data_IF_867865276019
#
_entry.id   IF_867865276019
#
_cell.length_a   1.000
_cell.length_b   1.000
_cell.length_c   1.000
_cell.angle_alpha   90.00
_cell.angle_beta   90.00
_cell.angle_gamma   90.00
#
_symmetry.space_group_name_H-M   'P 1'
#
loop_
_entity.id
_entity.type
_entity.pdbx_description
1 polymer ?
#
# COMPACT_ATOMS: atom_id res chain seq x y z
N UNK A 1 35.90 -26.62 -20.11
CA UNK A 1 35.65 -26.96 -20.67
C UNK A 1 36.97 -28.37 -21.53
N UNK A 2 37.20 -29.58 -21.46
CA UNK A 2 38.24 -29.90 -22.30
C UNK A 2 37.88 -29.81 -23.64
N UNK A 3 39.44 -29.36 -24.25
CA UNK A 3 39.34 -29.41 -25.79
C UNK A 3 39.95 -30.40 -26.92
N UNK A 4 39.29 -31.49 -27.39
CA UNK A 4 39.29 -32.14 -28.51
C UNK A 4 39.96 -31.83 -29.31
N UNK A 5 41.61 -32.23 -29.83
CA UNK A 5 42.31 -32.13 -31.04
C UNK A 5 42.94 -33.08 -31.66
N UNK A 6 43.57 -32.96 -32.71
CA UNK A 6 44.19 -33.77 -33.36
C UNK A 6 44.81 -32.77 -34.36
N UNK A 7 46.42 -33.14 -33.97
CA UNK A 7 47.08 -32.79 -35.06
C UNK A 7 47.53 -33.41 -36.12
N UNK A 8 48.64 -32.67 -37.43
CA UNK A 8 49.00 -33.02 -38.51
C UNK A 8 50.39 -33.72 -37.79
N UNK A 9 50.83 -35.25 -38.39
CA UNK A 9 52.47 -34.77 -38.45
C UNK A 9 53.05 -35.19 -39.43
N UNK A 10 54.39 -34.41 -39.56
CA UNK A 10 55.39 -34.31 -40.77
C UNK A 10 56.35 -35.21 -40.63
N UNK A 11 57.15 -35.11 -41.75
CA UNK A 11 57.68 -35.91 -42.42
C UNK A 11 59.25 -35.11 -41.53
N UNK A 12 60.25 -36.08 -40.25
CA UNK A 12 61.42 -35.03 -39.61
C UNK A 12 62.79 -35.03 -40.20
N UNK A 13 63.14 -33.98 -40.00
CA UNK A 13 64.50 -33.42 -40.53
C UNK A 13 65.83 -35.11 -39.75
N UNK A 14 65.43 -35.36 -38.71
CA UNK A 14 66.17 -36.97 -38.00
C UNK A 14 65.89 -37.99 -39.33
N UNK A 15 66.96 -38.07 -39.77
CA UNK A 15 67.14 -38.94 -41.04
C UNK A 15 66.37 -40.54 -40.71
N UNK A 16 66.12 -41.04 -41.85
CA UNK A 16 64.74 -42.23 -41.88
C UNK A 16 63.41 -42.15 -41.89
N UNK A 17 62.31 -42.85 -41.85
CA UNK A 17 61.30 -42.67 -41.68
C UNK A 17 60.56 -41.83 -40.77
N UNK A 18 61.35 -41.07 -40.13
CA UNK A 18 60.44 -40.52 -38.72
C UNK A 18 59.18 -39.36 -39.02
N UNK A 19 58.09 -38.83 -38.35
CA UNK A 19 57.39 -37.84 -38.32
C UNK A 19 56.94 -37.59 -36.91
N UNK A 20 56.88 -36.39 -37.23
CA UNK A 20 56.23 -35.30 -35.67
C UNK A 20 55.98 -34.68 -36.10
N UNK A 21 55.14 -33.79 -34.63
CA UNK A 21 53.94 -32.87 -34.77
C UNK A 21 54.43 -31.87 -33.20
N UNK A 22 54.53 -30.75 -33.16
CA UNK A 22 54.42 -29.84 -31.65
C UNK A 22 52.84 -29.75 -31.42
N UNK A 23 52.89 -30.57 -29.95
CA UNK A 23 51.09 -30.42 -29.61
C UNK A 23 51.66 -28.99 -28.09
N UNK A 24 50.17 -28.31 -27.76
CA UNK A 24 50.39 -27.84 -26.83
C UNK A 24 50.29 -28.43 -25.57
N UNK A 25 50.64 -28.64 -24.35
CA UNK A 25 49.94 -29.86 -23.35
C UNK A 25 49.73 -28.76 -22.12
N UNK A 26 48.74 -28.69 -22.10
CA UNK A 26 47.68 -28.34 -20.55
C UNK A 26 48.16 -28.43 -19.52
N UNK A 27 48.64 -27.17 -18.54
CA UNK A 27 49.54 -27.56 -17.36
C UNK A 27 49.14 -28.73 -16.21
N UNK A 28 48.01 -28.95 -16.61
CA UNK A 28 46.91 -29.75 -15.55
C UNK A 28 47.31 -31.07 -16.46
N UNK A 29 48.22 -31.37 -17.53
CA UNK A 29 48.30 -32.84 -18.09
C UNK A 29 49.28 -33.22 -17.25
N UNK A 30 49.32 -34.92 -16.68
CA UNK A 30 50.36 -35.61 -16.09
C UNK A 30 50.48 -36.54 -17.11
N UNK A 31 49.46 -36.80 -18.38
CA UNK A 31 49.49 -37.91 -19.17
C UNK A 31 49.38 -37.37 -20.34
N UNK A 32 49.47 -38.18 -21.31
CA UNK A 32 49.33 -37.55 -22.79
C UNK A 32 48.83 -39.10 -23.38
N UNK A 33 47.86 -39.56 -23.56
CA UNK A 33 46.94 -40.44 -24.17
C UNK A 33 46.86 -40.33 -25.73
N UNK A 34 47.21 -40.96 -26.75
CA UNK A 34 47.44 -40.83 -28.09
C UNK A 34 46.99 -42.09 -29.32
N UNK A 35 47.25 -41.59 -30.48
CA UNK A 35 46.62 -42.86 -30.99
C UNK A 35 47.16 -42.23 -32.54
N UNK A 36 48.01 -43.19 -33.56
CA UNK A 36 48.15 -42.54 -34.83
C UNK A 36 47.07 -42.79 -35.78
N UNK A 37 46.66 -41.87 -36.47
CA UNK A 37 45.67 -42.33 -37.45
C UNK A 37 46.04 -42.01 -38.92
N UNK A 38 46.59 -42.64 -39.67
CA UNK A 38 46.15 -42.53 -41.51
C UNK A 38 45.46 -41.46 -42.04
N UNK A 39 44.28 -41.07 -41.17
CA UNK A 39 43.43 -40.00 -42.30
C UNK A 39 42.34 -40.53 -42.70
N UNK A 40 42.00 -41.58 -42.94
CA UNK A 40 41.14 -42.34 -43.34
C UNK A 40 40.41 -43.55 -42.42
N UNK A 41 40.99 -44.53 -42.33
CA UNK A 41 39.98 -45.83 -41.81
C UNK A 41 41.42 -46.17 -40.34
N UNK A 42 42.25 -46.20 -40.59
CA UNK A 42 43.41 -47.27 -40.00
C UNK A 42 43.93 -46.43 -38.93
N UNK A 43 43.90 -47.01 -37.55
CA UNK A 43 44.70 -46.36 -36.62
C UNK A 43 45.73 -47.54 -35.97
N UNK A 44 46.68 -46.82 -35.57
CA UNK A 44 47.63 -47.36 -34.75
C UNK A 44 47.73 -47.23 -33.42
N UNK A 45 46.84 -48.33 -32.47
CA UNK A 45 46.65 -48.32 -30.93
C UNK A 45 47.67 -48.74 -30.07
N UNK A 46 48.49 -49.55 -30.64
CA UNK A 46 49.28 -50.46 -29.85
C UNK A 46 48.82 -51.70 -29.04
N UNK A 47 47.54 -51.90 -30.54
CA UNK A 47 46.76 -53.36 -29.98
C UNK A 47 45.99 -53.25 -28.85
N UNK A 48 45.13 -52.09 -28.57
CA UNK A 48 44.14 -51.57 -28.35
C UNK A 48 44.20 -50.89 -26.68
N UNK A 49 45.97 -50.47 -26.57
CA UNK A 49 46.09 -50.43 -25.23
C UNK A 49 46.53 -48.45 -25.14
N UNK A 50 46.40 -48.40 -26.25
CA UNK A 50 47.00 -47.19 -26.52
C UNK A 50 48.34 -46.51 -26.62
N UNK A 51 48.88 -45.93 -27.17
CA UNK A 51 50.06 -44.70 -26.73
C UNK A 51 50.32 -44.06 -25.67
N UNK A 52 51.20 -43.69 -24.23
CA UNK A 52 50.80 -43.15 -23.66
C UNK A 52 51.97 -42.95 -23.47
N UNK A 53 52.34 -41.25 -22.71
CA UNK A 53 53.86 -40.74 -22.47
C UNK A 53 53.50 -39.96 -21.25
N UNK A 54 54.20 -40.32 -20.25
CA UNK A 54 53.73 -39.63 -18.83
C UNK A 54 54.54 -37.91 -19.42
N UNK A 55 53.85 -37.01 -18.74
CA UNK A 55 54.08 -35.63 -19.45
C UNK A 55 55.06 -34.76 -17.94
N UNK A 56 56.60 -34.58 -18.51
CA UNK A 56 57.49 -34.13 -17.45
C UNK A 56 56.79 -32.70 -16.47
N UNK A 57 56.52 -32.04 -15.72
CA UNK A 57 55.71 -31.58 -15.42
C UNK A 57 55.83 -31.16 -13.72
N UNK A 58 55.02 -30.33 -13.37
CA UNK A 58 54.47 -30.46 -11.93
C UNK A 58 53.54 -30.71 -11.30
N UNK A 59 52.62 -31.39 -12.41
CA UNK A 59 51.38 -31.99 -12.35
C UNK A 59 51.41 -33.74 -12.47
N UNK A 60 51.20 -34.16 -11.16
CA UNK A 60 51.54 -35.95 -11.31
C UNK A 60 49.99 -36.41 -10.99
N UNK A 61 50.26 -37.98 -10.78
CA UNK A 61 48.30 -38.55 -11.13
C UNK A 61 47.38 -37.91 -9.88
N UNK A 62 48.10 -38.29 -9.21
CA UNK A 62 47.69 -37.43 -7.29
C UNK A 62 47.33 -36.17 -7.52
N UNK A 63 48.30 -35.38 -8.08
CA UNK A 63 47.62 -33.92 -7.96
C UNK A 63 46.52 -33.49 -8.92
N UNK A 64 46.60 -34.59 -9.71
CA UNK A 64 45.49 -34.25 -11.36
C UNK A 64 44.21 -34.50 -10.55
N UNK A 65 43.90 -36.00 -9.88
CA UNK A 65 42.93 -36.56 -9.07
C UNK A 65 42.66 -35.38 -7.97
N UNK A 66 43.11 -34.95 -7.03
CA UNK A 66 43.26 -33.96 -6.41
C UNK A 66 42.65 -32.34 -7.07
N UNK A 67 43.14 -32.00 -8.17
CA UNK A 67 42.53 -31.08 -8.65
C UNK A 67 40.95 -31.47 -9.46
N UNK A 68 40.89 -32.68 -9.34
CA UNK A 68 39.43 -33.09 -10.09
C UNK A 68 38.64 -32.61 -9.37
N UNK A 69 38.92 -33.13 -8.11
CA UNK A 69 37.96 -32.84 -6.81
C UNK A 69 37.49 -31.93 -6.37
N UNK A 70 38.87 -30.46 -6.35
CA UNK A 70 38.62 -29.43 -6.50
C UNK A 70 37.35 -29.16 -7.20
N UNK A 71 38.01 -29.12 -8.61
CA UNK A 71 36.71 -28.32 -9.63
C UNK A 71 35.55 -29.09 -9.88
N UNK A 72 35.36 -30.48 -9.14
CA UNK A 72 33.80 -30.75 -8.57
C UNK A 72 33.35 -30.49 -7.71
N UNK A 73 34.22 -29.92 -7.00
CA UNK A 73 33.37 -28.74 -5.57
C UNK A 73 33.13 -27.92 -6.16
N UNK A 74 34.27 -26.71 -6.76
CA UNK A 74 33.80 -25.88 -7.02
C UNK A 74 32.42 -25.81 -8.05
N UNK A 75 32.30 -26.83 -9.03
CA UNK A 75 30.64 -27.04 -9.31
C UNK A 75 29.81 -26.84 -8.49
N UNK A 76 29.76 -27.43 -7.40
CA UNK A 76 28.65 -27.80 -6.20
C UNK A 76 27.99 -26.87 -5.82
N UNK A 77 29.42 -26.38 -5.31
CA UNK A 77 29.57 -25.14 -4.93
C UNK A 77 28.74 -23.71 -5.41
N UNK A 78 28.86 -23.81 -7.09
CA UNK A 78 28.38 -23.16 -7.84
C UNK A 78 26.73 -23.29 -7.76
N UNK A 79 26.60 -24.23 -8.04
CA UNK A 79 25.26 -25.15 -8.38
C UNK A 79 24.34 -24.54 -6.82
N UNK A 80 24.95 -24.83 -5.67
CA UNK A 80 24.28 -24.47 -4.28
C UNK A 80 24.39 -23.11 -4.33
N UNK A 81 24.80 -22.12 -4.53
CA UNK A 81 24.85 -20.95 -4.95
C UNK A 81 23.89 -20.22 -5.51
N UNK A 82 23.73 -20.95 -6.79
CA UNK A 82 22.43 -20.67 -7.85
C UNK A 82 21.37 -21.16 -6.80
N UNK A 83 21.06 -22.19 -6.60
CA UNK A 83 20.00 -22.87 -5.67
C UNK A 83 19.10 -21.83 -4.41
N UNK A 84 20.53 -21.26 -3.85
CA UNK A 84 20.38 -20.35 -2.71
C UNK A 84 19.61 -19.37 -3.19
N UNK A 85 20.24 -18.18 -4.44
CA UNK A 85 20.06 -17.34 -4.95
C UNK A 85 18.68 -17.28 -5.83
N UNK A 86 17.85 -18.18 -6.06
CA UNK A 86 16.85 -19.33 -6.79
C UNK A 86 15.68 -19.08 -5.54
N UNK A 87 16.05 -19.64 -4.24
CA UNK A 87 14.94 -19.57 -3.30
C UNK A 87 14.89 -18.38 -2.42
N UNK A 88 16.13 -17.54 -2.22
CA UNK A 88 15.49 -16.00 -2.00
C UNK A 88 15.11 -15.68 -2.68
N UNK A 89 15.24 -15.73 -3.87
CA UNK A 89 14.10 -14.69 -4.70
C UNK A 89 12.94 -14.76 -5.19
N UNK A 90 12.60 -16.39 -4.99
CA UNK A 90 11.25 -17.16 -5.09
C UNK A 90 10.45 -16.66 -3.35
N UNK A 91 10.94 -16.57 -2.53
CA UNK A 91 10.75 -15.92 -1.25
C UNK A 91 10.28 -14.91 -1.17
N UNK A 92 11.25 -13.86 -1.59
CA UNK A 92 11.33 -12.06 -1.87
C UNK A 92 9.97 -12.00 -2.76
N UNK A 93 9.59 -12.73 -3.69
CA UNK A 93 8.59 -12.77 -4.62
C UNK A 93 7.31 -12.90 -3.91
N UNK A 94 7.25 -14.02 -3.49
CA UNK A 94 6.41 -14.15 -2.41
C UNK A 94 5.97 -13.56 -1.11
N UNK A 95 7.17 -12.88 -0.48
CA UNK A 95 6.31 -11.41 0.35
C UNK A 95 6.11 -10.57 -0.50
N UNK A 96 6.96 -10.20 -1.08
CA UNK A 96 6.10 -8.50 -2.06
C UNK A 96 4.43 -8.95 -2.12
N UNK A 97 4.44 -10.05 -3.14
CA UNK A 97 2.82 -10.53 -3.26
C UNK A 97 2.19 -10.77 -2.20
N UNK A 98 2.62 -11.04 -1.36
CA UNK A 98 1.40 -10.99 0.11
C UNK A 98 1.43 -9.28 0.57
N UNK A 99 2.74 -8.68 0.86
CA UNK A 99 2.46 -7.58 1.43
C UNK A 99 1.30 -6.28 0.06
N UNK A 100 1.64 -7.01 -1.23
CA UNK A 100 0.70 -6.05 -2.06
C UNK A 100 -0.45 -6.26 -1.69
N UNK A 101 -1.17 -7.71 -1.82
CA UNK A 101 -2.66 -8.12 -1.63
C UNK A 101 -2.70 -7.80 -0.49
N UNK A 102 -2.09 -7.67 0.70
CA UNK A 102 -2.41 -7.56 1.66
C UNK A 102 -2.79 -5.50 2.07
N UNK A 103 -1.96 -4.71 1.04
CA UNK A 103 -2.10 -3.53 1.12
C UNK A 103 -3.63 -3.22 0.54
N UNK A 104 -3.80 -4.09 -0.81
CA UNK A 104 -5.23 -3.60 -1.72
C UNK A 104 -6.45 -4.24 -1.05
N UNK A 105 -5.78 -4.99 0.26
CA UNK A 105 -7.06 -5.72 0.48
C UNK A 105 -7.71 -4.51 1.72
N UNK A 106 -6.77 -3.83 2.61
CA UNK A 106 -7.28 -2.75 3.50
C UNK A 106 -7.46 -1.15 2.31
N UNK A 107 -6.66 -1.01 1.22
CA UNK A 107 -7.87 0.10 0.36
C UNK A 107 -8.66 -0.35 -0.31
N UNK A 108 -9.37 -1.56 -0.51
CA UNK A 108 -10.82 -2.15 -0.75
C UNK A 108 -11.76 -2.52 0.86
N UNK A 109 -11.26 -2.61 1.61
CA UNK A 109 -11.97 -2.13 2.74
C UNK A 109 -12.63 -0.66 2.92
N UNK A 110 -11.38 0.09 2.98
CA UNK A 110 -11.35 1.90 3.05
C UNK A 110 -12.17 1.98 2.36
N UNK A 111 -12.43 1.73 0.97
CA UNK A 111 -13.58 1.91 -0.04
C UNK A 111 -14.62 1.78 -0.31
N UNK A 112 -15.06 0.23 0.52
CA UNK A 112 -16.18 -0.03 1.61
C UNK A 112 -16.56 1.15 2.21
N UNK A 113 -16.10 1.08 3.02
CA UNK A 113 -16.24 2.42 4.20
C UNK A 113 -16.11 3.82 3.55
N UNK A 114 -15.75 4.03 2.98
CA UNK A 114 -15.98 5.99 1.82
C UNK A 114 -18.13 5.08 1.40
N UNK A 115 -18.06 4.54 0.58
CA UNK A 115 -19.22 4.03 -0.29
C UNK A 115 -20.71 4.15 0.91
N UNK A 116 -20.00 3.44 2.04
CA UNK A 116 -21.45 3.83 3.27
C UNK A 116 -21.36 4.97 4.02
N UNK A 117 -20.37 5.88 4.04
CA UNK A 117 -20.24 6.74 4.54
C UNK A 117 -21.09 7.93 3.28
N UNK A 118 -20.79 7.47 1.77
CA UNK A 118 -21.63 8.40 1.26
C UNK A 118 -22.47 8.42 1.18
N UNK A 119 -23.09 7.07 0.67
CA UNK A 119 -24.49 6.77 0.76
C UNK A 119 -25.35 7.38 1.76
N UNK A 120 -24.95 7.16 3.12
CA UNK A 120 -25.29 8.51 4.33
C UNK A 120 -25.76 9.60 3.93
N UNK A 121 -24.82 9.88 3.91
CA UNK A 121 -24.10 11.45 3.61
C UNK A 121 -25.41 12.26 2.02
N UNK A 122 -25.49 11.68 1.17
CA UNK A 122 -26.47 11.61 -0.19
C UNK A 122 -27.45 11.37 0.48
N UNK A 123 -28.43 10.77 1.32
CA UNK A 123 -29.56 10.64 2.08
C UNK A 123 -29.65 11.80 2.91
N UNK A 124 -29.04 12.33 3.32
CA UNK A 124 -28.84 13.56 4.32
C UNK A 124 -29.29 14.87 3.44
N UNK A 125 -28.24 15.08 2.68
CA UNK A 125 -28.60 16.16 1.68
C UNK A 125 -29.97 16.35 1.12
N UNK A 126 -31.09 14.78 1.01
CA UNK A 126 -32.56 15.03 0.96
C UNK A 126 -33.03 15.30 1.31
N UNK A 127 -32.69 15.22 2.75
CA UNK A 127 -33.36 16.10 3.73
C UNK A 127 -32.84 17.52 4.07
N UNK A 128 -31.87 17.71 3.82
CA UNK A 128 -31.21 19.12 3.68
C UNK A 128 -32.09 20.10 3.39
N UNK A 129 -32.03 21.58 3.85
CA UNK A 129 -33.04 22.34 3.40
C UNK A 129 -32.13 23.92 3.46
N UNK A 130 -32.89 24.71 2.73
CA UNK A 130 -31.93 26.12 3.00
C UNK A 130 -32.73 27.12 3.98
N UNK A 131 -34.39 27.05 3.88
CA UNK A 131 -35.15 27.55 4.75
C UNK A 131 -36.52 26.73 4.93
N UNK A 132 -37.36 26.55 6.09
CA UNK A 132 -38.22 26.49 6.59
C UNK A 132 -39.07 27.47 6.53
N UNK A 133 -40.13 28.05 5.72
CA UNK A 133 -40.66 29.17 5.93
C UNK A 133 -41.65 29.06 7.42
N UNK A 134 -41.15 30.49 8.29
CA UNK A 134 -41.75 30.59 9.43
C UNK A 134 -41.35 29.48 10.42
N UNK A 135 -39.96 28.74 10.40
CA UNK A 135 -39.46 28.41 11.27
C UNK A 135 -38.08 28.52 11.25
N UNK A 136 -37.42 28.21 10.20
CA UNK A 136 -35.77 28.55 10.80
C UNK A 136 -35.06 28.78 9.19
N UNK A 137 -34.07 29.93 9.08
CA UNK A 137 -33.52 30.14 8.08
C UNK A 137 -32.10 30.24 8.38
N UNK A 138 -31.22 30.91 7.55
CA UNK A 138 -29.72 30.95 7.51
C UNK A 138 -29.73 32.18 7.01
N UNK A 139 -28.92 33.34 7.01
CA UNK A 139 -27.98 34.25 6.62
C UNK A 139 -26.60 34.10 6.59
N UNK A 140 -25.70 33.88 5.24
CA UNK A 140 -24.45 34.40 5.36
C UNK A 140 -24.24 35.51 6.08
N UNK A 141 -23.51 35.96 7.43
CA UNK A 141 -22.84 37.22 7.83
C UNK A 141 -22.42 37.85 6.96
N UNK A 142 -22.71 39.46 7.01
CA UNK A 142 -22.03 40.32 6.61
C UNK A 142 -20.54 40.95 7.24
N UNK A 143 -20.04 40.19 7.95
CA UNK A 143 -18.79 40.21 8.43
C UNK A 143 -17.89 40.30 8.23
N UNK A 144 -16.72 40.77 8.25
CA UNK A 144 -15.32 40.46 7.20
C UNK A 144 -14.89 39.35 7.44
N UNK A 145 -15.10 38.44 7.98
CA UNK A 145 -14.36 37.08 8.40
C UNK A 145 -14.99 36.18 7.26
N UNK A 146 -16.52 35.93 6.74
CA UNK A 146 -17.20 35.33 5.85
C UNK A 146 -17.17 33.88 6.35
N UNK A 147 -16.84 33.57 7.32
CA UNK A 147 -16.86 32.47 7.91
C UNK A 147 -18.47 31.96 9.28
N UNK A 148 -18.50 33.02 9.14
CA UNK A 148 -20.04 32.76 10.42
C UNK A 148 -21.11 32.96 9.40
N UNK A 149 -21.86 32.34 10.11
CA UNK A 149 -23.26 32.11 9.09
C UNK A 149 -24.45 32.59 10.91
N UNK A 150 -25.66 33.05 10.25
CA UNK A 150 -26.43 33.37 11.40
C UNK A 150 -27.55 32.55 11.16
N UNK A 151 -27.93 31.52 11.95
CA UNK A 151 -29.10 30.79 12.11
C UNK A 151 -29.83 31.21 13.01
N UNK A 152 -31.37 31.63 12.35
CA UNK A 152 -32.82 32.13 13.30
C UNK A 152 -33.44 30.88 13.73
N UNK A 153 -34.57 31.11 14.19
CA UNK A 153 -34.89 30.01 14.81
C UNK A 153 -36.72 30.36 15.05
N UNK A 154 -37.63 30.32 14.91
CA UNK A 154 -38.99 30.64 15.47
C UNK A 154 -39.35 29.54 16.29
N UNK A 155 -39.50 29.41 17.09
CA UNK A 155 -39.90 28.33 18.25
C UNK A 155 -41.64 28.64 18.42
N UNK A 156 -42.51 29.43 17.94
CA UNK A 156 -43.75 28.91 17.74
C UNK A 156 -44.27 28.06 17.95
N UNK A 157 -45.11 27.72 18.07
CA UNK A 157 -46.07 26.23 17.97
C UNK A 157 -45.38 25.06 17.57
N UNK A 158 -43.72 25.37 18.80
CA UNK A 158 -42.65 24.12 18.75
C UNK A 158 -42.47 24.09 20.06
N UNK A 159 -41.57 22.66 20.77
CA UNK A 159 -41.21 21.63 21.34
C UNK A 159 -40.81 23.20 23.06
N UNK A 160 -40.03 23.90 22.00
CA UNK A 160 -39.16 24.75 23.37
C UNK A 160 -39.90 26.23 23.17
N UNK A 161 -41.51 26.48 22.88
CA UNK A 161 -42.46 27.90 22.91
C UNK A 161 -42.09 28.42 24.37
N UNK A 162 -42.04 27.43 25.63
CA UNK A 162 -42.76 28.24 26.99
C UNK A 162 -40.71 28.12 27.05
N UNK A 163 -40.19 27.61 26.52
CA UNK A 163 -38.64 27.85 26.92
C UNK A 163 -37.70 29.17 27.44
N UNK A 164 -37.17 29.24 28.26
CA UNK A 164 -36.44 31.02 28.52
C UNK A 164 -35.07 31.26 28.11
N UNK A 165 -34.20 29.65 27.50
CA UNK A 165 -33.55 29.88 27.09
C UNK A 165 -33.52 29.10 26.00
N UNK A 166 -33.10 29.13 24.73
CA UNK A 166 -32.84 28.73 23.46
C UNK A 166 -30.99 28.44 23.40
N UNK A 167 -31.30 26.65 23.07
CA UNK A 167 -29.59 26.57 22.63
C UNK A 167 -29.75 25.64 21.10
N UNK A 168 -28.57 25.63 20.35
CA UNK A 168 -28.16 25.12 19.23
C UNK A 168 -27.38 24.28 19.86
N UNK A 169 -27.89 22.50 19.62
CA UNK A 169 -26.65 21.36 19.67
C UNK A 169 -26.34 21.10 18.60
N UNK A 170 -25.53 21.29 17.78
CA UNK A 170 -25.29 21.00 16.41
C UNK A 170 -23.73 19.92 15.90
N UNK A 171 -23.75 20.01 15.17
CA UNK A 171 -22.90 18.58 14.29
C UNK A 171 -22.73 18.77 13.13
N UNK A 172 -22.24 18.36 12.40
CA UNK A 172 -21.60 18.12 10.57
C UNK A 172 -21.65 16.81 10.35
N UNK A 173 -21.72 16.72 8.80
CA UNK A 173 -21.97 16.01 7.83
C UNK A 173 -22.29 14.21 8.86
N UNK A 174 -23.62 14.33 9.25
CA UNK A 174 -24.59 13.61 9.69
C UNK A 174 -23.85 13.55 11.22
N UNK A 175 -23.48 14.38 11.56
CA UNK A 175 -23.05 14.39 13.05
C UNK A 175 -21.67 12.92 13.55
N UNK A 176 -21.01 13.76 12.44
CA UNK A 176 -19.62 12.79 12.30
C UNK A 176 -18.84 12.76 13.18
N UNK A 177 -18.70 14.16 14.16
CA UNK A 177 -17.30 14.38 15.60
C UNK A 177 -18.50 14.42 16.45
N UNK A 178 -19.50 13.73 16.64
CA UNK A 178 -20.76 14.09 17.54
C UNK A 178 -21.13 15.45 17.77
N UNK A 179 -21.87 15.79 19.27
CA UNK A 179 -21.75 17.17 19.42
C UNK A 179 -20.52 17.73 19.47
N UNK A 180 -20.11 18.80 17.88
CA UNK A 180 -19.46 19.42 17.75
C UNK A 180 -19.51 21.12 18.10
N UNK A 181 -20.78 21.46 17.81
CA UNK A 181 -21.24 22.89 18.23
C UNK A 181 -22.24 23.37 19.38
N UNK A 182 -22.26 23.68 20.68
CA UNK A 182 -23.16 24.97 21.24
C UNK A 182 -23.03 26.22 21.87
N UNK A 183 -24.53 26.31 21.06
CA UNK A 183 -24.97 28.00 20.67
C UNK A 183 -25.70 28.33 21.61
N UNK A 184 -25.71 29.42 22.37
CA UNK A 184 -26.83 29.83 22.86
C UNK A 184 -27.35 31.19 22.12
N UNK A 185 -28.87 31.18 21.81
CA UNK A 185 -29.80 31.92 21.04
C UNK A 185 -30.09 33.12 21.58
N UNK A 186 -30.37 34.28 21.48
CA UNK A 186 -30.49 35.82 21.68
C UNK A 186 -31.96 35.85 20.93
N UNK A 187 -32.80 36.27 21.92
CA UNK A 187 -34.34 36.59 21.26
C UNK A 187 -33.77 37.69 20.27
N UNK A 188 -34.86 37.55 19.03
CA UNK A 188 -34.92 38.84 18.01
C UNK A 188 -35.85 39.58 18.46
N UNK A 189 -36.21 40.99 18.67
CA UNK A 189 -37.41 41.97 19.40
C UNK A 189 -37.31 42.57 17.57
N UNK A 190 -37.06 42.23 16.64
CA UNK A 190 -37.20 43.18 15.42
C UNK A 190 -38.03 42.91 14.54
N UNK A 191 -38.59 41.67 14.94
CA UNK A 191 -39.11 40.55 14.06
C UNK A 191 -40.41 39.95 14.35
N UNK A 192 -41.43 39.66 13.54
CA UNK A 192 -42.96 39.09 13.93
C UNK A 192 -42.64 37.62 14.21
N UNK A 193 -43.02 37.25 15.05
CA UNK A 193 -43.08 36.08 15.73
C UNK A 193 -41.90 35.76 17.18
N UNK A 194 -41.99 34.82 17.31
CA UNK A 194 -40.99 34.30 18.81
C UNK A 194 -39.44 33.79 17.94
N UNK A 195 -38.99 34.97 17.15
CA UNK A 195 -37.55 34.21 17.01
C UNK A 195 -36.07 34.60 17.46
N UNK A 196 -35.12 33.54 17.38
CA UNK A 196 -34.36 34.23 18.13
C UNK A 196 -33.16 33.47 16.78
N UNK A 197 -32.00 33.77 17.54
CA UNK A 197 -30.40 33.81 16.55
C UNK A 197 -29.70 33.09 17.44
N UNK A 198 -28.66 32.99 16.74
CA UNK A 198 -27.31 32.73 16.82
C UNK A 198 -26.18 33.00 15.46
N UNK A 199 -25.03 33.60 16.08
CA UNK A 199 -24.23 33.23 14.99
C UNK A 199 -23.20 32.25 15.13
N UNK A 200 -23.24 31.38 14.42
CA UNK A 200 -22.41 30.12 14.34
C UNK A 200 -20.92 29.84 13.39
N UNK A 201 -20.14 29.27 13.49
CA UNK A 201 -19.06 29.07 13.06
C UNK A 201 -19.16 27.59 12.37
N UNK A 202 -19.74 27.75 11.10
CA UNK A 202 -19.52 26.08 10.95
C UNK A 202 -18.13 25.30 10.63
N UNK A 203 -17.68 24.02 11.47
CA UNK A 203 -16.48 23.46 10.86
C UNK A 203 -15.95 23.39 9.18
N UNK A 204 -14.36 23.86 9.25
CA UNK A 204 -14.09 23.93 8.45
C UNK A 204 -14.21 22.65 6.67
N UNK A 205 -14.88 21.81 7.89
CA UNK A 205 -14.86 20.23 6.64
C UNK A 205 -16.12 20.39 6.73
N UNK A 206 -17.33 21.17 7.15
CA UNK A 206 -19.17 20.75 7.17
C UNK A 206 -19.18 20.92 5.46
N UNK A 207 -20.04 20.14 4.87
CA UNK A 207 -20.56 20.09 3.75
C UNK A 207 -22.03 20.33 3.92
N UNK A 208 -22.38 19.82 5.13
CA UNK A 208 -23.96 19.95 6.11
C UNK A 208 -23.62 20.22 7.58
N UNK A 209 -24.51 20.85 7.69
CA UNK A 209 -24.68 21.32 8.90
C UNK A 209 -26.03 20.86 9.48
N UNK A 210 -25.72 19.64 10.88
CA UNK A 210 -26.90 19.24 11.73
C UNK A 210 -27.04 19.81 12.91
N UNK A 211 -28.32 19.51 13.52
CA UNK A 211 -28.43 20.40 14.59
C UNK A 211 -29.78 20.03 15.28
N UNK A 212 -29.85 20.26 16.48
CA UNK A 212 -31.36 20.56 17.52
C UNK A 212 -31.44 21.49 17.88
N UNK A 213 -32.17 22.08 18.20
CA UNK A 213 -32.83 22.77 19.47
C UNK A 213 -33.08 22.20 20.81
N UNK A 214 -32.74 22.90 22.33
CA UNK A 214 -32.51 22.46 22.96
C UNK A 214 -32.69 23.76 24.11
N UNK A 215 -33.27 23.66 25.41
CA UNK A 215 -33.28 24.79 26.50
C UNK A 215 -32.76 24.74 27.62
N UNK A 216 -31.52 24.45 26.69
CA UNK A 216 -30.09 24.73 27.72
C UNK A 216 -29.05 23.95 27.26
N UNK A 217 -27.71 24.43 27.58
CA UNK A 217 -26.21 23.88 27.34
C UNK A 217 -26.35 22.41 27.49
N UNK A 218 -25.54 22.04 26.43
CA UNK A 218 -25.15 20.30 26.48
C UNK A 218 -24.93 19.70 27.82
N UNK A 219 -25.40 18.66 28.27
CA UNK A 219 -25.58 18.37 29.49
C UNK A 219 -26.78 18.55 30.88
N UNK A 220 -27.20 19.61 30.25
CA UNK A 220 -28.24 20.51 30.84
C UNK A 220 -29.50 20.96 30.06
N UNK A 221 -29.52 20.97 29.09
CA UNK A 221 -31.23 20.72 28.46
C UNK A 221 -32.16 19.78 28.95
N UNK A 222 -33.10 19.63 28.98
CA UNK A 222 -34.45 18.93 29.54
C UNK A 222 -35.38 18.66 28.50
N UNK A 223 -35.07 19.55 27.44
CA UNK A 223 -36.84 19.98 26.54
C UNK A 223 -36.03 20.36 25.34
N UNK A 224 -36.34 19.16 24.03
CA UNK A 224 -35.37 19.66 22.65
C UNK A 224 -36.57 19.39 21.57
N UNK A 225 -36.34 20.26 20.53
CA UNK A 225 -36.71 20.46 18.99
C UNK A 225 -35.93 19.61 18.49
N UNK A 226 -35.97 18.32 17.91
CA UNK A 226 -35.10 17.69 17.21
C UNK A 226 -35.87 17.49 16.03
N UNK A 227 -37.11 18.18 15.75
CA UNK A 227 -37.90 17.94 14.36
C UNK A 227 -38.57 16.72 13.87
N UNK A 228 -39.04 16.35 15.15
CA UNK A 228 -40.07 14.97 14.95
C UNK A 228 -38.52 13.91 14.88
N UNK A 229 -37.07 13.91 15.30
CA UNK A 229 -36.34 12.81 15.25
C UNK A 229 -35.69 12.74 14.07
N UNK A 230 -35.74 14.07 13.18
CA UNK A 230 -35.61 14.36 11.85
C UNK A 230 -34.01 15.38 12.13
N UNK A 231 -34.07 15.56 13.33
CA UNK A 231 -32.92 16.69 12.94
C UNK A 231 -33.05 18.05 12.11
N UNK A 232 -32.29 19.31 12.17
CA UNK A 232 -32.49 19.69 11.34
C UNK A 232 -31.14 20.35 10.37
N UNK A 233 -31.54 20.17 9.25
CA UNK A 233 -29.75 20.15 8.10
C UNK A 233 -29.94 20.88 7.13
N UNK A 234 -28.71 21.50 7.12
CA UNK A 234 -28.31 22.68 6.00
C UNK A 234 -27.53 22.95 5.12
N UNK A 235 -27.56 22.93 3.90
CA UNK A 235 -26.64 22.77 3.13
C UNK A 235 -25.99 24.46 3.44
N UNK A 236 -24.63 24.73 3.64
CA UNK A 236 -24.03 25.81 3.83
C UNK A 236 -23.91 26.87 2.78
N UNK A 237 -24.34 27.65 2.73
CA UNK A 237 -24.16 29.09 1.35
C UNK A 237 -22.74 28.85 0.70
N UNK A 238 -21.67 29.27 1.90
CA UNK A 238 -20.13 29.43 1.80
C UNK A 238 -19.03 28.11 2.11
N UNK A 239 -19.67 27.27 1.31
CA UNK A 239 -18.41 26.32 1.46
C UNK A 239 -17.68 26.00 1.11
N UNK A 240 -16.03 26.18 1.47
CA UNK A 240 -14.82 26.13 0.94
C UNK A 240 -14.70 24.95 0.59
N UNK A 241 -15.13 23.84 1.17
CA UNK A 241 -14.88 22.79 0.82
C UNK A 241 -15.38 21.72 0.02
N UNK A 242 -15.02 21.70 -1.08
CA UNK A 242 -15.59 20.23 -2.40
C UNK A 242 -15.75 18.97 -1.55
N UNK A 243 -16.90 18.60 -1.89
CA UNK A 243 -17.40 17.30 -2.11
C UNK A 243 -16.32 15.89 -1.96
N UNK A 244 -15.42 16.28 -3.22
CA UNK A 244 -14.40 15.57 -3.85
C UNK A 244 -13.02 15.68 -2.83
N UNK A 245 -12.85 17.31 -2.36
CA UNK A 245 -11.56 17.10 -1.54
C UNK A 245 -12.09 16.29 0.28
N UNK A 246 -13.00 16.37 0.31
CA UNK A 246 -13.61 16.07 1.48
C UNK A 246 -13.09 14.50 1.60
N UNK A 247 -14.13 13.44 0.43
CA UNK A 247 -14.09 11.97 0.53
C UNK A 247 -12.46 11.51 -0.16
N UNK A 248 -11.35 12.27 -0.77
CA UNK A 248 -10.11 12.18 -1.05
C UNK A 248 -9.32 12.30 0.80
N UNK A 249 -9.86 13.20 1.54
CA UNK A 249 -9.13 13.33 3.07
C UNK A 249 -9.81 11.74 3.84
N UNK A 250 -10.95 11.56 3.42
CA UNK A 250 -11.52 10.71 4.91
C UNK A 250 -11.01 9.20 4.12
N UNK A 251 -11.21 8.90 2.70
CA UNK A 251 -10.30 8.01 2.46
C UNK A 251 -9.13 7.28 2.70
N UNK A 252 -8.18 8.79 2.91
CA UNK A 252 -6.97 8.31 3.45
C UNK A 252 -6.96 8.12 4.83
N UNK A 253 -7.76 8.93 5.18
CA UNK A 253 -8.20 8.96 7.19
C UNK A 253 -8.42 7.10 7.51
N UNK A 254 -9.53 6.82 6.63
CA UNK A 254 -9.65 5.44 6.85
C UNK A 254 -8.62 4.61 6.30
N UNK A 255 -8.23 4.80 5.20
CA UNK A 255 -6.82 3.75 5.30
C UNK A 255 -5.62 3.85 5.99
N UNK A 256 -5.48 5.13 6.80
CA UNK A 256 -4.55 5.11 7.94
C UNK A 256 -4.94 3.96 9.17
N UNK A 257 -5.67 4.54 9.51
CA UNK A 257 -6.43 3.73 10.42
C UNK A 257 -6.63 2.16 10.67
N UNK A 258 -7.19 1.87 9.56
CA UNK A 258 -7.06 0.29 8.85
C UNK A 258 -5.90 -0.15 8.97
N UNK A 259 -4.53 0.35 8.45
CA UNK A 259 -3.13 0.03 8.38
C UNK A 259 -3.00 0.02 10.08
N UNK A 260 -3.64 1.16 10.43
CA UNK A 260 -2.77 0.80 12.31
C UNK A 260 -3.43 -0.12 13.01
N UNK A 261 -4.58 -0.47 12.69
CA UNK A 261 -5.35 -1.86 13.47
C UNK A 261 -4.64 -3.28 13.05
N UNK A 262 -4.32 -3.19 11.71
CA UNK A 262 -3.77 -4.09 11.56
C UNK A 262 -2.13 -4.32 12.26
N UNK A 263 -1.24 -3.40 12.05
CA UNK A 263 -0.36 -3.31 12.68
C UNK A 263 -0.20 -4.01 14.40
N UNK A 264 -1.34 -2.74 14.86
CA UNK A 264 -1.61 -3.70 16.55
C UNK A 264 -2.27 -5.08 16.23
N UNK A 265 -3.19 -5.81 15.46
CA UNK A 265 -3.93 -6.84 15.73
C UNK A 265 -2.28 -7.89 15.18
N UNK A 266 -1.44 -7.58 14.45
CA UNK A 266 -0.56 -8.46 14.03
C UNK A 266 0.81 -8.22 15.27
N UNK A 267 1.19 -7.14 16.12
CA UNK A 267 2.09 -7.26 17.29
C UNK A 267 1.43 -7.86 18.35
N UNK A 268 0.04 -7.66 18.76
CA UNK A 268 -0.89 -8.39 19.19
C UNK A 268 -1.34 -10.01 19.34
N UNK A 269 -1.12 -10.40 17.78
CA UNK A 269 -0.86 -12.16 17.63
C UNK A 269 0.61 -12.87 17.78
N UNK A 270 1.77 -11.47 17.91
CA UNK A 270 3.04 -11.96 17.93
C UNK A 270 3.51 -11.97 19.47
N UNK A 271 2.74 -11.53 20.54
CA UNK A 271 2.76 -11.42 21.62
C UNK A 271 2.07 -12.46 22.87
N UNK A 272 1.17 -13.32 21.86
CA UNK A 272 0.45 -14.32 22.09
C UNK A 272 1.34 -15.69 21.50
N UNK A 273 2.39 -15.33 20.97
CA UNK A 273 2.93 -16.71 20.20
C UNK A 273 4.25 -17.11 21.26
#
# INVERSE_FOLDING_TARGET
>A
KWRLFTERLHKSDLGGVWWSCKLYIPKEAYRLDFVFFNGRTVYENNGNNDFCIGIEGTMNEDLFEDFLVKEKQRELEKLAMEEAERRTQTEEQRRSKEARAADEAVRAQAKAEIEIKNKKLQSMLSLARTCVDNLWYIEASTDTSGDTIRLYYNRNSRPLAHSTEIWMHGGYNNWSDGLSIVESFVKCNDRDGDWWYADVIPPEKALVLDWVFADGPAGNARNYDNNARQDFHAILPNNNVTEEGFWVQEEQNIYTRLLQERREKEETMKRKV
#
